data_IF_591401860983
#
_entry.id   IF_591401860983
#
_cell.length_a   1.000
_cell.length_b   1.000
_cell.length_c   1.000
_cell.angle_alpha   90.00
_cell.angle_beta   90.00
_cell.angle_gamma   90.00
#
_symmetry.space_group_name_H-M   'P 1'
#
loop_
_entity.id
_entity.type
_entity.pdbx_description
1 polymer ?
#
# COMPACT_ATOMS: atom_id res chain seq x y z
N UNK A 1 21.10 6.02 16.92
CA UNK A 1 22.60 6.41 17.18
C UNK A 1 23.11 6.87 18.36
N UNK A 2 24.37 6.67 18.26
CA UNK A 2 25.36 6.79 19.66
C UNK A 2 26.02 7.77 19.70
N UNK A 3 25.82 8.23 21.46
CA UNK A 3 25.84 9.50 21.74
C UNK A 3 26.99 10.33 21.11
N UNK A 4 28.48 9.36 20.65
CA UNK A 4 29.65 9.32 20.37
C UNK A 4 29.47 9.95 18.82
N UNK A 5 28.59 9.32 17.70
CA UNK A 5 27.99 9.68 16.60
C UNK A 5 27.65 10.65 16.32
N UNK A 6 26.84 11.30 17.08
CA UNK A 6 25.85 12.87 17.33
C UNK A 6 26.97 13.91 17.38
N UNK A 7 27.84 13.37 18.11
CA UNK A 7 29.05 15.08 19.25
C UNK A 7 30.03 14.82 17.50
N UNK A 8 30.00 13.86 17.16
CA UNK A 8 31.41 13.91 15.95
C UNK A 8 30.52 14.87 14.82
N UNK A 9 29.45 14.58 14.52
CA UNK A 9 28.70 14.83 13.31
C UNK A 9 28.26 16.30 13.75
N UNK A 10 27.75 16.89 14.44
CA UNK A 10 27.51 18.14 15.12
C UNK A 10 29.14 18.94 15.08
N UNK A 11 30.46 18.18 15.44
CA UNK A 11 31.70 19.13 15.22
C UNK A 11 31.93 19.18 13.43
N UNK A 12 31.54 18.24 12.85
CA UNK A 12 32.09 18.02 11.13
C UNK A 12 31.28 19.08 10.60
N UNK A 13 30.33 19.45 11.38
CA UNK A 13 28.95 20.53 10.84
C UNK A 13 29.32 21.57 11.06
N UNK A 14 29.91 21.94 12.37
CA UNK A 14 30.62 23.16 12.91
C UNK A 14 31.74 23.66 11.97
N UNK A 15 32.97 22.45 11.68
CA UNK A 15 33.57 22.90 10.62
C UNK A 15 33.41 23.60 9.32
N UNK A 16 32.00 22.64 8.59
CA UNK A 16 31.68 22.90 7.10
C UNK A 16 31.36 24.39 7.33
N UNK A 17 30.45 24.69 8.90
CA UNK A 17 30.37 26.34 8.64
C UNK A 17 28.41 26.21 8.35
N UNK A 18 28.03 27.20 8.50
CA UNK A 18 26.48 27.58 8.42
C UNK A 18 26.59 27.68 7.43
N UNK A 19 25.65 27.24 6.54
CA UNK A 19 25.41 27.29 5.00
C UNK A 19 23.72 27.81 4.77
N UNK A 20 23.87 28.61 3.75
CA UNK A 20 23.07 29.29 3.66
C UNK A 20 21.62 28.80 3.06
N UNK A 21 20.34 28.92 3.66
CA UNK A 21 19.53 28.38 3.42
C UNK A 21 18.79 28.52 1.66
N UNK A 22 19.09 29.68 0.77
CA UNK A 22 18.94 30.00 -0.39
C UNK A 22 20.16 29.14 -1.29
N UNK A 23 21.21 29.46 -0.78
CA UNK A 23 22.29 28.57 -1.71
C UNK A 23 21.99 26.90 -2.13
N UNK A 24 21.78 27.01 -0.70
CA UNK A 24 21.50 25.33 0.15
C UNK A 24 20.26 24.48 -1.32
N UNK A 25 19.08 25.85 -1.46
CA UNK A 25 17.98 25.65 -1.85
C UNK A 25 18.05 25.15 -3.75
N UNK A 26 19.39 26.35 -4.10
CA UNK A 26 19.64 26.39 -5.20
C UNK A 26 20.40 24.82 -5.79
N UNK A 27 21.36 24.38 -4.81
CA UNK A 27 22.10 23.35 -4.88
C UNK A 27 20.98 22.05 -4.82
N UNK A 28 20.05 22.10 -3.92
CA UNK A 28 19.28 20.91 -4.27
C UNK A 28 18.12 21.16 -5.12
N UNK A 29 18.40 21.91 -5.96
CA UNK A 29 17.37 22.40 -7.42
C UNK A 29 16.14 22.67 -6.79
N UNK A 30 15.71 23.06 -5.51
CA UNK A 30 14.59 24.04 -5.53
C UNK A 30 14.26 25.05 -5.98
N UNK A 31 15.13 25.49 -6.45
CA UNK A 31 15.30 26.95 -7.07
C UNK A 31 16.22 27.09 -8.19
N UNK A 32 16.25 27.24 -9.02
CA UNK A 32 16.55 27.58 -10.82
C UNK A 32 17.29 29.32 -10.49
N UNK A 33 18.48 29.28 -10.53
CA UNK A 33 19.06 29.84 -10.41
C UNK A 33 19.53 30.37 -11.96
N UNK A 34 19.58 31.71 -12.05
CA UNK A 34 19.74 32.09 -13.03
C UNK A 34 21.30 32.34 -14.44
N UNK A 35 21.74 32.20 -13.09
CA UNK A 35 23.35 31.93 -13.76
C UNK A 35 24.08 30.54 -13.43
N UNK A 36 23.47 30.01 -13.69
CA UNK A 36 24.84 28.62 -13.84
C UNK A 36 24.39 28.01 -15.33
N UNK A 37 24.94 28.77 -16.33
CA UNK A 37 25.17 27.98 -17.70
C UNK A 37 26.69 27.97 -17.42
N UNK A 38 27.38 26.90 -16.56
CA UNK A 38 28.11 26.20 -17.41
C UNK A 38 28.61 25.11 -16.37
N UNK A 39 29.04 24.26 -17.20
CA UNK A 39 29.67 22.49 -17.10
C UNK A 39 28.74 22.00 -16.12
N UNK A 40 28.79 21.11 -17.05
CA UNK A 40 28.76 19.11 -16.38
C UNK A 40 27.17 18.46 -16.39
N UNK A 41 26.14 18.00 -16.84
CA UNK A 41 25.41 17.05 -17.05
C UNK A 41 25.03 16.45 -15.61
N UNK A 42 23.60 17.05 -15.37
CA UNK A 42 22.69 15.70 -14.75
C UNK A 42 21.82 17.01 -15.65
N UNK A 43 20.64 15.74 -16.10
CA UNK A 43 19.17 16.31 -16.69
C UNK A 43 18.27 16.26 -15.21
N UNK A 44 17.16 17.51 -15.11
CA UNK A 44 16.60 17.53 -14.09
C UNK A 44 16.27 15.81 -13.71
N UNK A 45 16.73 15.46 -13.09
CA UNK A 45 16.31 14.45 -11.91
C UNK A 45 14.69 15.39 -11.19
N UNK A 46 13.99 15.09 -11.92
CA UNK A 46 12.53 15.57 -11.07
C UNK A 46 12.61 14.27 -10.33
N UNK A 47 13.33 14.80 -8.76
CA UNK A 47 13.29 14.07 -7.33
C UNK A 47 11.44 14.43 -7.61
N UNK A 48 10.91 13.00 -7.92
CA UNK A 48 9.66 12.52 -7.57
C UNK A 48 9.78 12.19 -5.86
N UNK A 49 10.40 12.97 -4.96
CA UNK A 49 10.16 12.94 -3.85
C UNK A 49 10.29 14.18 -3.06
N UNK A 50 9.19 14.86 -3.99
CA UNK A 50 8.09 15.85 -2.78
C UNK A 50 7.74 14.78 -2.09
N UNK A 51 8.58 14.40 -0.84
CA UNK A 51 7.75 13.61 0.62
C UNK A 51 6.23 13.83 0.60
N UNK A 52 5.45 13.23 0.29
CA UNK A 52 3.85 13.03 0.44
C UNK A 52 3.38 13.96 1.70
N UNK A 53 4.47 14.05 2.57
CA UNK A 53 4.43 14.51 3.47
C UNK A 53 4.39 16.35 3.62
N UNK A 54 5.02 16.73 3.11
CA UNK A 54 5.75 18.11 2.64
C UNK A 54 4.55 18.71 1.70
N UNK A 55 3.77 17.98 0.73
CA UNK A 55 2.74 18.36 0.15
C UNK A 55 1.27 18.46 1.14
N UNK A 56 1.10 17.74 2.32
CA UNK A 56 0.01 17.31 2.65
C UNK A 56 0.35 18.70 3.97
N UNK A 57 1.28 18.93 4.44
CA UNK A 57 1.87 19.87 4.95
C UNK A 57 1.82 21.16 4.84
N UNK A 58 2.16 21.50 2.94
CA UNK A 58 1.85 22.51 2.32
C UNK A 58 0.22 23.04 1.97
N UNK A 59 -0.52 21.88 1.68
CA UNK A 59 -1.89 21.80 1.65
C UNK A 59 -2.85 22.08 3.46
N UNK A 60 -2.19 22.09 4.42
CA UNK A 60 -2.58 22.19 5.56
C UNK A 60 -2.30 23.76 5.52
N UNK A 61 -1.47 24.17 4.99
CA UNK A 61 -0.94 25.94 5.14
C UNK A 61 -1.68 26.40 4.37
N UNK A 62 -2.05 26.06 2.74
CA UNK A 62 -2.65 27.20 2.13
C UNK A 62 -4.39 26.70 1.95
N UNK A 63 -4.88 25.38 1.83
CA UNK A 63 -6.02 25.20 1.79
C UNK A 63 -6.52 24.96 3.25
N UNK A 64 -8.09 25.65 3.45
CA UNK A 64 -8.88 25.23 4.77
C UNK A 64 -9.16 23.52 5.19
N UNK A 65 -8.33 22.42 4.70
CA UNK A 65 -8.85 21.51 5.42
C UNK A 65 -9.58 21.42 6.92
N UNK A 66 -10.08 20.97 7.14
CA UNK A 66 -10.78 20.41 8.69
C UNK A 66 -9.91 19.44 9.17
N UNK A 67 -9.96 18.94 10.20
CA UNK A 67 -8.74 18.65 11.37
C UNK A 67 -8.91 17.24 10.87
N UNK A 68 -10.30 16.73 10.59
CA UNK A 68 -10.95 15.44 10.55
C UNK A 68 -10.55 14.59 9.10
N UNK A 69 -10.50 15.23 8.05
CA UNK A 69 -9.67 15.33 6.92
C UNK A 69 -7.90 14.91 6.93
N UNK A 70 -7.66 16.10 7.82
CA UNK A 70 -5.94 15.88 7.73
C UNK A 70 -5.48 14.61 8.44
N UNK A 71 -5.55 14.29 9.66
CA UNK A 71 -5.51 13.32 10.50
C UNK A 71 -5.08 11.84 9.79
N UNK A 72 -6.55 11.35 9.02
CA UNK A 72 -6.32 10.07 8.36
C UNK A 72 -5.54 10.65 6.97
N UNK A 73 -5.45 11.38 6.37
CA UNK A 73 -4.82 11.71 5.06
C UNK A 73 -2.91 11.56 5.63
N UNK A 74 -2.46 12.46 6.89
CA UNK A 74 -1.19 12.23 6.88
C UNK A 74 -0.73 11.18 7.54
N UNK A 75 -1.65 9.98 8.10
CA UNK A 75 -1.60 9.10 8.96
C UNK A 75 -1.52 7.77 7.60
N UNK A 76 -2.13 7.84 6.69
CA UNK A 76 -2.57 6.81 5.68
C UNK A 76 -0.94 7.37 4.43
N UNK A 77 -0.67 8.56 4.95
CA UNK A 77 0.86 8.81 3.62
C UNK A 77 1.84 8.13 4.81
N UNK A 78 2.09 8.57 5.56
CA UNK A 78 3.39 7.45 6.89
C UNK A 78 3.25 6.03 6.80
N UNK A 79 1.97 5.72 6.76
CA UNK A 79 2.07 4.18 6.65
C UNK A 79 2.42 3.52 4.95
N UNK A 80 1.98 4.69 4.15
CA UNK A 80 2.61 3.65 3.01
C UNK A 80 3.88 4.27 2.38
N UNK A 81 4.61 4.89 3.13
CA UNK A 81 6.10 5.09 2.84
C UNK A 81 6.58 3.69 3.82
N UNK A 82 5.72 3.86 5.39
CA UNK A 82 6.56 2.56 6.44
C UNK A 82 6.20 1.29 5.70
N UNK A 83 5.39 1.15 4.81
CA UNK A 83 5.21 -0.31 3.87
C UNK A 83 6.30 -0.50 3.01
N UNK A 84 6.48 0.85 2.62
CA UNK A 84 7.80 0.65 1.42
C UNK A 84 9.31 0.36 2.20
N UNK A 85 9.11 0.77 3.21
CA UNK A 85 10.64 0.06 3.84
C UNK A 85 10.81 -1.19 4.51
N UNK A 86 11.73 -2.05 3.83
CA UNK A 86 11.73 -3.49 4.18
C UNK A 86 11.96 -3.56 6.01
N UNK A 87 12.19 -2.55 6.48
CA UNK A 87 12.55 -2.23 7.43
C UNK A 87 11.58 -3.12 8.40
N UNK A 88 10.59 -2.46 8.02
CA UNK A 88 9.05 -2.89 8.60
C UNK A 88 8.54 -3.90 8.39
N UNK A 89 8.86 -4.87 7.74
CA UNK A 89 8.07 -6.53 7.46
C UNK A 89 7.94 -7.27 8.73
N UNK A 90 8.38 -7.07 10.11
CA UNK A 90 7.61 -7.54 10.96
C UNK A 90 6.14 -6.94 11.49
N UNK A 91 5.84 -5.43 11.49
CA UNK A 91 5.18 -4.67 11.59
C UNK A 91 3.85 -4.65 9.99
N UNK A 92 3.96 -5.13 9.26
CA UNK A 92 3.00 -4.83 8.49
C UNK A 92 1.61 -5.48 8.40
N UNK A 93 1.65 -6.32 9.50
CA UNK A 93 0.00 -7.21 9.73
C UNK A 93 -0.57 -5.92 10.21
N UNK A 94 0.46 -5.11 11.53
CA UNK A 94 -0.52 -4.19 12.06
C UNK A 94 -0.79 -3.20 11.17
N UNK A 95 -0.01 -2.24 10.35
CA UNK A 95 0.12 -1.89 9.61
C UNK A 95 -1.36 -1.80 8.28
N UNK A 96 -1.13 -3.60 8.23
CA UNK A 96 -2.42 -3.24 7.03
C UNK A 96 -3.47 -3.06 7.90
N UNK A 97 -3.94 -3.86 9.13
CA UNK A 97 -5.04 -3.30 10.13
C UNK A 97 -5.20 -2.02 10.42
N UNK A 98 -4.18 -1.48 10.95
CA UNK A 98 -4.27 -0.03 11.05
C UNK A 98 -4.90 1.01 10.14
N UNK A 99 -4.80 0.41 8.75
CA UNK A 99 -5.34 0.79 7.29
C UNK A 99 -6.80 0.67 7.17
N UNK A 100 -7.25 -0.31 7.66
CA UNK A 100 -8.51 -1.16 7.60
C UNK A 100 -9.43 -0.25 8.28
N UNK A 101 -8.98 0.13 9.70
CA UNK A 101 -9.70 0.82 10.59
C UNK A 101 -9.61 2.08 10.46
N UNK A 102 -9.04 2.63 9.72
CA UNK A 102 -9.13 4.02 9.29
C UNK A 102 -9.91 4.01 7.77
N UNK A 103 -9.95 3.25 7.10
CA UNK A 103 -10.73 3.35 5.95
C UNK A 103 -12.21 2.83 6.33
N UNK A 104 -12.78 1.87 7.46
CA UNK A 104 -13.98 2.31 7.64
C UNK A 104 -14.11 3.34 8.20
N UNK A 105 -13.46 3.91 9.20
CA UNK A 105 -13.70 5.30 10.17
C UNK A 105 -13.59 6.20 9.01
N UNK A 106 -13.22 6.47 7.56
CA UNK A 106 -13.32 7.77 6.82
C UNK A 106 -14.91 7.46 6.10
N UNK A 107 -15.51 6.27 6.05
CA UNK A 107 -17.32 6.34 5.56
C UNK A 107 -17.30 6.56 4.30
N UNK A 108 -16.88 7.86 3.45
CA UNK A 108 -17.20 7.47 2.19
C UNK A 108 -16.54 8.54 0.90
N UNK A 109 -15.61 9.21 2.21
CA UNK A 109 -14.06 10.39 1.92
C UNK A 109 -13.11 9.82 1.43
N UNK A 110 -13.42 8.13 1.09
CA UNK A 110 -11.76 7.07 1.19
C UNK A 110 -11.67 7.26 -0.29
N UNK A 111 -12.16 7.88 -1.61
CA UNK A 111 -11.73 7.66 -2.77
C UNK A 111 -10.56 7.81 -3.45
N UNK A 112 -10.10 8.97 -2.66
CA UNK A 112 -8.77 9.75 -3.34
C UNK A 112 -7.40 8.53 -2.62
N UNK A 113 -7.45 8.23 -1.87
CA UNK A 113 -7.05 7.18 -1.18
C UNK A 113 -6.63 6.02 -1.65
N UNK A 114 -8.07 5.07 -2.51
CA UNK A 114 -7.37 4.03 -2.85
C UNK A 114 -6.72 3.73 -3.93
N UNK A 115 -6.98 4.94 -4.95
CA UNK A 115 -5.55 4.76 -6.03
C UNK A 115 -3.81 4.61 -5.60
N UNK A 116 -3.78 4.96 -4.18
CA UNK A 116 -2.38 4.71 -3.11
C UNK A 116 -2.41 3.44 -3.01
N UNK A 117 -3.11 2.90 -1.81
CA UNK A 117 -3.55 2.02 -0.91
C UNK A 117 -3.63 0.96 -1.71
N UNK A 118 -4.64 0.25 -2.68
CA UNK A 118 -4.77 -0.95 -3.15
C UNK A 118 -3.72 -1.65 -4.08
N UNK A 119 -2.90 -0.50 -4.65
CA UNK A 119 -1.23 -1.11 -5.67
C UNK A 119 -0.82 -1.70 -4.52
N UNK A 120 -0.72 -0.76 -3.74
CA UNK A 120 0.40 -1.25 -2.43
C UNK A 120 0.26 -2.57 -2.08
N UNK A 121 -1.08 -2.71 -1.38
CA UNK A 121 -1.63 -4.17 -0.77
C UNK A 121 -1.11 -5.03 -1.44
N UNK A 122 -1.51 -4.91 -2.64
CA UNK A 122 -1.38 -6.01 -3.74
C UNK A 122 -0.23 -6.61 -3.57
N UNK A 123 0.77 -5.33 -4.03
CA UNK A 123 1.95 -5.51 -4.17
C UNK A 123 3.01 -6.33 -3.03
N UNK A 124 2.61 -6.22 -1.83
CA UNK A 124 2.92 -6.53 -0.15
C UNK A 124 2.51 -8.14 -0.37
N UNK A 125 1.47 -8.25 -0.69
CA UNK A 125 0.71 -9.65 -0.87
C UNK A 125 1.32 -10.46 -1.46
N UNK A 126 1.87 -10.06 -3.65
CA UNK A 126 2.90 -10.87 -4.02
C UNK A 126 4.32 -10.95 -3.43
N UNK A 127 4.84 -9.59 -2.74
CA UNK A 127 6.11 -10.05 -2.39
C UNK A 127 6.22 -11.43 -1.54
N UNK A 128 5.35 -11.63 -0.50
CA UNK A 128 5.10 -12.93 0.89
C UNK A 128 5.03 -14.01 -0.33
N UNK A 129 4.82 -14.33 -1.70
CA UNK A 129 4.93 -15.25 -2.08
C UNK A 129 6.09 -16.45 -1.56
N UNK A 130 5.55 -17.49 -0.65
CA UNK A 130 6.39 -18.65 -0.74
C UNK A 130 6.35 -18.48 1.70
N UNK A 131 5.57 -17.78 2.08
CA UNK A 131 4.87 -17.56 3.33
C UNK A 131 3.42 -17.77 3.70
N UNK A 132 2.81 -18.64 4.21
CA UNK A 132 1.11 -19.33 4.00
C UNK A 132 0.94 -18.88 4.86
N UNK A 133 1.31 -18.70 5.97
CA UNK A 133 0.48 -18.01 6.87
C UNK A 133 0.10 -16.23 6.67
N UNK A 134 1.48 -16.03 6.34
CA UNK A 134 1.33 -14.70 5.75
C UNK A 134 0.54 -14.31 4.71
N UNK A 135 0.02 -14.47 3.56
CA UNK A 135 -0.15 -14.82 2.49
C UNK A 135 -1.91 -14.77 2.88
N UNK A 136 -2.23 -15.54 4.00
CA UNK A 136 -3.60 -16.01 3.86
C UNK A 136 -4.10 -14.48 4.89
N UNK A 137 -3.71 -13.97 5.72
CA UNK A 137 -3.71 -12.97 6.61
C UNK A 137 -4.18 -12.23 5.65
N UNK A 138 -3.03 -11.20 4.53
CA UNK A 138 -2.89 -10.43 4.10
C UNK A 138 -4.14 -10.58 2.76
N UNK A 139 -4.31 -11.71 2.07
CA UNK A 139 -5.41 -12.40 0.98
C UNK A 139 -6.96 -11.79 2.07
N UNK A 140 -6.78 -12.01 3.41
CA UNK A 140 -7.93 -11.54 3.73
C UNK A 140 -8.44 -10.17 3.77
N UNK A 141 -6.97 -9.48 4.23
CA UNK A 141 -7.37 -7.86 4.78
C UNK A 141 -7.79 -7.60 3.34
N UNK A 142 -7.45 -7.92 2.02
CA UNK A 142 -7.40 -7.66 0.24
C UNK A 142 -9.36 -7.92 0.64
N UNK A 143 -9.77 -8.63 0.87
CA UNK A 143 -11.57 -9.14 0.58
C UNK A 143 -12.08 -8.22 1.88
N UNK A 144 -11.52 -7.56 3.31
CA UNK A 144 -11.80 -6.42 3.83
C UNK A 144 -12.06 -5.34 3.19
N UNK A 145 -11.25 -4.98 2.91
CA UNK A 145 -10.84 -3.50 2.21
C UNK A 145 -11.88 -3.57 0.41
N UNK A 146 -11.85 -4.82 -0.08
CA UNK A 146 -12.89 -4.62 -1.20
C UNK A 146 -14.26 -4.51 -0.43
N UNK A 147 -14.76 -5.10 0.67
CA UNK A 147 -16.14 -4.99 1.00
C UNK A 147 -16.07 -3.28 1.81
N UNK A 148 -15.29 -2.46 1.93
CA UNK A 148 -15.36 -1.30 2.25
C UNK A 148 -15.53 -0.30 1.10
N UNK A 149 -14.26 -0.59 0.41
CA UNK A 149 -14.50 0.33 -0.98
C UNK A 149 -15.49 -0.24 -2.31
N UNK A 150 -16.31 -1.40 -2.81
CA UNK A 150 -17.06 -1.64 -3.36
C UNK A 150 -16.64 -1.23 -4.91
N UNK A 151 -17.55 -0.61 -5.11
CA UNK A 151 -17.66 -0.02 -6.52
C UNK A 151 -16.26 0.59 -7.08
N UNK A 152 -15.30 0.64 -5.69
CA UNK A 152 -13.95 1.49 -6.30
C UNK A 152 -12.92 0.59 -6.43
N UNK A 153 -13.24 -0.85 -6.22
CA UNK A 153 -12.52 -1.61 -6.27
C UNK A 153 -11.78 -2.20 -7.73
N UNK A 154 -13.06 -1.36 -8.70
CA UNK A 154 -12.96 -2.26 -9.89
C UNK A 154 -12.04 -2.17 -10.98
N UNK A 155 -11.26 -0.96 -10.76
CA UNK A 155 -9.76 -0.93 -11.58
C UNK A 155 -8.92 -2.29 -11.32
N UNK A 156 -8.89 -2.38 -9.99
CA UNK A 156 -7.55 -3.18 -9.59
C UNK A 156 -8.69 -4.87 -9.66
N UNK A 157 -9.71 -5.02 -9.70
CA UNK A 157 -10.00 -6.30 -9.92
C UNK A 157 -9.49 -7.34 -10.44
N UNK A 158 -8.52 -7.13 -12.09
CA UNK A 158 -7.79 -7.58 -12.79
C UNK A 158 -6.78 -8.30 -12.13
N UNK A 159 -6.28 -7.59 -10.99
CA UNK A 159 -4.93 -7.60 -10.54
C UNK A 159 -5.35 -8.46 -9.33
N UNK A 160 -6.20 -8.27 -8.38
CA UNK A 160 -6.53 -9.26 -7.37
C UNK A 160 -6.85 -10.48 -7.88
N UNK A 161 -7.52 -10.85 -9.20
CA UNK A 161 -8.35 -11.94 -9.73
C UNK A 161 -6.53 -13.06 -9.91
N UNK A 162 -5.88 -12.14 -10.34
CA UNK A 162 -4.67 -12.46 -10.85
C UNK A 162 -3.16 -13.14 -9.35
N UNK A 163 -3.95 -12.34 -8.35
CA UNK A 163 -3.18 -12.74 -7.36
C UNK A 163 -4.09 -14.05 -6.60
N UNK A 164 -5.28 -14.37 -6.68
CA UNK A 164 -6.23 -15.19 -6.38
C UNK A 164 -5.68 -16.96 -6.92
N UNK A 165 -5.37 -16.59 -8.47
CA UNK A 165 -5.39 -17.24 -9.24
C UNK A 165 -3.42 -17.89 -8.47
N UNK A 166 -3.00 -17.48 -8.44
CA UNK A 166 -1.56 -17.57 -7.98
C UNK A 166 -1.49 -18.37 -6.70
N UNK A 167 -2.78 -17.82 -5.39
CA UNK A 167 -2.73 -18.53 -4.60
C UNK A 167 -3.61 -19.54 -4.69
N UNK A 168 -4.41 -20.34 -5.80
CA UNK A 168 -4.99 -21.30 -5.68
C UNK A 168 -4.03 -22.83 -6.10
N UNK A 169 -3.05 -22.21 -6.15
CA UNK A 169 -1.83 -23.08 -6.97
C UNK A 169 -0.67 -23.86 -5.33
N UNK A 170 -1.05 -22.98 -4.30
CA UNK A 170 -0.09 -23.12 -2.79
C UNK A 170 -0.84 -24.37 -2.00
N UNK A 171 -0.79 -24.15 -0.79
CA UNK A 171 -1.06 -24.98 -0.32
C UNK A 171 -2.60 -25.30 0.42
N UNK A 172 -3.07 -26.41 1.61
CA UNK A 172 -4.31 -26.62 1.49
C UNK A 172 -4.81 -25.33 2.16
N UNK A 173 -4.59 -24.85 3.40
CA UNK A 173 -4.71 -23.92 3.85
C UNK A 173 -5.57 -22.42 3.18
N UNK A 174 -4.49 -22.19 1.83
CA UNK A 174 -4.40 -21.02 1.57
C UNK A 174 -5.22 -21.00 0.79
N UNK A 175 -6.15 -22.55 -0.01
CA UNK A 175 -6.92 -22.74 -0.65
C UNK A 175 -8.38 -22.41 0.15
N UNK A 176 -8.72 -22.59 1.28
CA UNK A 176 -9.98 -22.67 2.23
C UNK A 176 -10.18 -21.32 1.97
N UNK A 177 -8.64 -20.47 2.23
CA UNK A 177 -8.90 -18.55 2.84
C UNK A 177 -9.53 -18.43 1.48
N UNK A 178 -8.93 -18.71 0.63
CA UNK A 178 -8.99 -17.63 -1.03
C UNK A 178 -10.66 -18.24 -1.62
N UNK A 179 -11.31 -19.23 -0.87
CA UNK A 179 -12.59 -19.86 -1.43
C UNK A 179 -13.42 -18.47 -0.88
N UNK A 180 -13.00 -18.34 0.66
CA UNK A 180 -13.48 -17.08 1.56
C UNK A 180 -13.48 -16.04 1.09
N UNK A 181 -12.25 -15.28 0.92
CA UNK A 181 -12.29 -14.13 -0.52
C UNK A 181 -13.14 -14.13 -1.35
N UNK A 182 -12.82 -14.98 -2.23
CA UNK A 182 -14.10 -15.23 -3.45
C UNK A 182 -15.29 -14.93 -2.92
N UNK A 183 -15.76 -15.31 -1.53
CA UNK A 183 -17.35 -15.42 -1.67
C UNK A 183 -17.62 -13.69 -1.10
N UNK A 184 -16.78 -13.17 0.32
CA UNK A 184 -16.85 -11.96 0.12
C UNK A 184 -16.03 -10.77 -1.06
N UNK A 185 -15.53 -10.77 -1.78
CA UNK A 185 -15.65 -10.58 -2.78
C UNK A 185 -16.92 -10.12 -3.87
N UNK A 186 -17.27 -11.58 -4.20
CA UNK A 186 -18.55 -11.98 -4.48
C UNK A 186 -19.85 -11.13 -3.93
N UNK A 187 -20.14 -10.74 -2.45
CA UNK A 187 -20.93 -10.52 -1.76
C UNK A 187 -20.77 -9.28 -2.19
N UNK A 188 -19.39 -8.32 -1.83
CA UNK A 188 -19.14 -6.76 -2.20
C UNK A 188 -19.58 -6.19 -3.05
N UNK A 189 -18.62 -6.66 -4.44
CA UNK A 189 -19.53 -6.31 -5.68
C UNK A 189 -20.89 -6.76 -6.34
N UNK A 190 -21.11 -7.86 -6.10
CA UNK A 190 -23.07 -8.04 -6.61
C UNK A 190 -22.91 -8.27 -8.14
N UNK A 191 -23.47 -7.26 -9.22
CA UNK A 191 -23.36 -7.39 -10.52
C UNK A 191 -22.50 -7.31 -10.83
N UNK A 192 -21.34 -6.05 -10.48
CA UNK A 192 -20.01 -5.99 -11.28
C UNK A 192 -18.83 -7.12 -10.57
N UNK A 193 -19.63 -8.50 -10.25
CA UNK A 193 -18.51 -9.70 -9.99
C UNK A 193 -19.05 -10.52 -11.35
N UNK A 194 -19.83 -10.16 -12.08
CA UNK A 194 -20.41 -11.12 -13.06
C UNK A 194 -19.16 -11.27 -14.26
N UNK A 195 -18.64 -10.70 -14.45
CA UNK A 195 -17.80 -10.58 -15.81
C UNK A 195 -16.49 -11.23 -15.33
N UNK A 196 -16.21 -11.52 -14.23
CA UNK A 196 -15.06 -12.13 -13.91
C UNK A 196 -15.42 -13.76 -13.74
N UNK A 197 -16.58 -14.18 -13.21
CA UNK A 197 -17.04 -15.31 -13.15
C UNK A 197 -16.86 -16.33 -14.10
N UNK A 198 -16.75 -16.38 -14.78
CA UNK A 198 -16.35 -17.36 -15.99
C UNK A 198 -14.59 -17.72 -16.06
N UNK A 199 -13.81 -16.88 -15.49
CA UNK A 199 -12.47 -16.95 -15.41
C UNK A 199 -12.32 -17.96 -13.95
N UNK A 200 -13.09 -17.86 -13.37
CA UNK A 200 -12.96 -18.40 -12.01
C UNK A 200 -13.79 -20.06 -12.00
N UNK A 201 -14.74 -20.31 -12.37
CA UNK A 201 -15.40 -21.56 -12.66
C UNK A 201 -14.41 -22.71 -13.02
N UNK A 202 -13.05 -22.48 -14.05
CA UNK A 202 -12.00 -23.67 -14.34
C UNK A 202 -11.68 -24.24 -12.83
N UNK A 203 -11.60 -22.75 -11.78
CA UNK A 203 -10.60 -23.28 -10.27
C UNK A 203 -11.51 -23.93 -9.48
N UNK A 204 -12.68 -23.07 -9.66
CA UNK A 204 -13.87 -23.46 -8.85
C UNK A 204 -13.89 -24.79 -9.17
N UNK A 205 -13.88 -25.61 -10.56
CA UNK A 205 -14.77 -27.01 -10.90
C UNK A 205 -13.21 -27.64 -10.09
N UNK A 206 -12.16 -27.68 -10.89
CA UNK A 206 -10.62 -27.96 -10.54
C UNK A 206 -10.97 -28.61 -8.57
N UNK A 207 -11.56 -27.80 -7.79
CA UNK A 207 -11.45 -27.96 -6.31
C UNK A 207 -12.12 -29.12 -6.34
N UNK A 208 -13.90 -28.82 -6.42
CA UNK A 208 -14.31 -30.00 -6.39
C UNK A 208 -14.07 -31.16 -7.00
N UNK A 209 -13.31 -31.11 -7.94
CA UNK A 209 -13.00 -32.58 -8.82
C UNK A 209 -11.65 -32.88 -7.98
N UNK A 210 -10.90 -32.76 -7.42
CA UNK A 210 -9.67 -32.57 -6.30
C UNK A 210 -9.64 -33.10 -4.99
N UNK A 211 -10.71 -32.45 -4.88
CA UNK A 211 -10.81 -33.03 -3.39
C UNK A 211 -11.24 -34.12 -2.78
N UNK A 212 -10.24 -34.60 -2.20
CA UNK A 212 -9.89 -35.94 -1.49
C UNK A 212 -10.15 -36.09 0.34
N UNK A 213 -10.64 -34.77 0.94
CA UNK A 213 -10.47 -34.71 2.27
C UNK A 213 -11.32 -35.34 2.77
N UNK A 214 -10.95 -35.97 3.91
CA UNK A 214 -12.15 -37.02 4.60
C UNK A 214 -13.63 -36.42 5.11
N UNK A 215 -13.94 -35.50 5.15
CA UNK A 215 -15.24 -35.15 5.24
C UNK A 215 -16.02 -34.26 4.69
N UNK A 216 -15.58 -34.20 3.33
CA UNK A 216 -15.80 -32.98 2.54
C UNK A 216 -16.05 -31.61 2.98
N UNK A 217 -16.12 -31.41 4.21
CA UNK A 217 -15.82 -30.22 4.97
C UNK A 217 -15.36 -28.96 4.90
N UNK A 218 -14.97 -28.90 3.33
CA UNK A 218 -14.56 -27.45 2.68
C UNK A 218 -16.07 -26.84 2.49
N UNK A 219 -16.64 -26.14 3.40
CA UNK A 219 -17.47 -24.99 3.59
C UNK A 219 -17.73 -24.42 5.15
N UNK A 220 -17.35 -24.43 6.36
CA UNK A 220 -17.53 -24.21 7.64
C UNK A 220 -16.42 -24.45 8.67
N UNK A 221 -15.94 -23.22 8.58
CA UNK A 221 -15.61 -22.37 9.86
C UNK A 221 -15.78 -21.10 9.84
#
# INVERSE_FOLDING_TARGET
MSSKMRRQAISTLGILGALDPYTHKVFTGAVQSATSISTALSLPMARDAADPRQDIIQWYNYERCTLEEFYPAITIANLMVMVQDEAFTQSYKEIAQALLTIFRSLGDSFPQYVQQVVPRLIEVTRAYRGRPSHREFFLRQVASLVAIIKVHAKPYMKQIFSLIADAWSEDHGVKVTVVSVLEQIGTALGQEFAPHIPELIPYLLRVVQTDRSEERKLTAQ
#
